data_IF_209930229862
#
_entry.id   IF_209930229862
#
_cell.length_a   1.000
_cell.length_b   1.000
_cell.length_c   1.000
_cell.angle_alpha   90.00
_cell.angle_beta   90.00
_cell.angle_gamma   90.00
#
_symmetry.space_group_name_H-M   'P 1'
#
loop_
_entity.id
_entity.type
_entity.pdbx_description
1 polymer ?
#
# COMPACT_ATOMS: atom_id res chain seq x y z
N UNK A 1 -36.46 16.57 -97.11
CA UNK A 1 -35.80 17.60 -98.20
C UNK A 1 -35.03 18.25 -97.23
N UNK A 2 -33.18 18.13 -97.61
CA UNK A 2 -32.61 19.43 -96.64
C UNK A 2 -32.03 19.03 -95.68
N UNK A 3 -30.23 18.73 -95.73
CA UNK A 3 -29.47 18.26 -94.33
C UNK A 3 -29.19 19.02 -93.85
N UNK A 4 -28.55 19.29 -92.46
CA UNK A 4 -27.64 19.72 -91.81
C UNK A 4 -26.76 18.97 -90.75
N UNK A 5 -25.70 18.79 -91.13
CA UNK A 5 -24.45 19.46 -90.69
C UNK A 5 -23.56 19.25 -89.58
N UNK A 6 -22.54 18.03 -89.07
CA UNK A 6 -21.77 17.89 -88.51
C UNK A 6 -21.32 19.15 -87.41
N UNK A 7 -21.29 19.03 -86.24
CA UNK A 7 -19.67 19.56 -85.72
C UNK A 7 -19.23 18.96 -84.52
N UNK A 8 -18.33 18.70 -84.68
CA UNK A 8 -17.54 17.75 -83.50
C UNK A 8 -17.47 18.57 -82.12
N UNK A 9 -17.54 18.54 -81.26
CA UNK A 9 -17.11 18.70 -79.87
C UNK A 9 -16.25 17.81 -79.02
N UNK A 10 -15.11 18.22 -78.89
CA UNK A 10 -14.65 17.28 -77.95
C UNK A 10 -14.54 17.94 -76.61
N UNK A 11 -14.47 16.17 -75.89
CA UNK A 11 -14.70 16.68 -74.33
C UNK A 11 -12.59 16.09 -73.93
N UNK A 12 -12.12 17.31 -72.99
CA UNK A 12 -11.28 16.49 -72.06
C UNK A 12 -11.69 16.20 -71.09
N UNK A 13 -10.97 15.01 -71.08
CA UNK A 13 -10.89 14.05 -69.98
C UNK A 13 -9.78 15.09 -69.05
N UNK A 14 -10.27 15.38 -67.94
CA UNK A 14 -9.67 15.55 -66.46
C UNK A 14 -9.49 14.70 -65.51
N UNK A 15 -8.36 14.42 -65.21
CA UNK A 15 -8.32 13.60 -64.43
C UNK A 15 -7.92 13.57 -62.87
N UNK A 16 -8.96 13.89 -61.91
CA UNK A 16 -8.55 13.89 -60.65
C UNK A 16 -8.15 12.86 -60.08
N UNK A 17 -6.49 13.07 -59.67
CA UNK A 17 -5.46 12.20 -58.82
C UNK A 17 -5.90 12.49 -57.45
N UNK A 18 -6.77 11.77 -56.86
CA UNK A 18 -7.08 12.08 -55.33
C UNK A 18 -5.99 11.77 -54.38
N UNK A 19 -4.91 12.71 -54.11
CA UNK A 19 -4.03 11.63 -52.64
C UNK A 19 -4.91 11.90 -51.91
N UNK A 20 -4.43 10.92 -51.36
CA UNK A 20 -4.50 10.13 -50.30
C UNK A 20 -3.62 10.26 -48.92
N UNK A 21 -4.12 11.53 -48.00
CA UNK A 21 -3.17 11.37 -47.08
C UNK A 21 -3.17 10.12 -46.32
N UNK A 22 -2.02 9.56 -45.99
CA UNK A 22 -1.84 8.48 -45.02
C UNK A 22 -2.29 8.83 -43.64
N UNK A 23 -3.33 8.36 -42.51
CA UNK A 23 -3.78 8.99 -41.30
C UNK A 23 -2.76 7.38 -40.89
N UNK A 24 -1.63 8.09 -40.17
CA UNK A 24 -0.73 7.59 -39.28
C UNK A 24 -1.52 7.22 -37.94
N UNK A 25 -2.01 6.14 -37.81
CA UNK A 25 -2.79 5.46 -36.73
C UNK A 25 -1.48 5.57 -35.67
N UNK A 26 -1.36 6.32 -34.58
CA UNK A 26 -0.55 6.48 -33.58
C UNK A 26 -0.99 5.38 -32.71
N UNK A 27 0.14 4.01 -33.13
CA UNK A 27 0.51 3.16 -31.86
C UNK A 27 0.29 3.71 -30.62
N UNK A 28 -0.22 3.05 -29.04
CA UNK A 28 -0.19 3.82 -28.21
C UNK A 28 1.03 3.62 -27.30
N UNK A 29 1.44 4.45 -26.91
CA UNK A 29 2.60 4.56 -26.08
C UNK A 29 2.60 4.05 -25.48
N UNK A 30 3.55 2.57 -25.69
CA UNK A 30 3.68 1.52 -24.32
C UNK A 30 4.30 2.14 -23.06
N UNK A 31 3.47 1.96 -22.23
CA UNK A 31 3.86 2.89 -20.60
C UNK A 31 5.36 2.62 -20.58
N UNK A 32 5.90 3.63 -20.32
CA UNK A 32 7.43 3.69 -19.61
C UNK A 32 6.80 3.23 -17.86
N UNK A 33 6.84 1.91 -17.74
CA UNK A 33 7.86 1.43 -16.88
C UNK A 33 8.85 2.45 -16.42
N UNK A 34 9.24 3.10 -15.43
CA UNK A 34 10.55 3.53 -15.15
C UNK A 34 10.95 2.45 -14.40
N UNK A 35 12.33 2.48 -15.18
CA UNK A 35 13.55 1.42 -14.41
C UNK A 35 13.10 1.02 -13.48
N UNK A 36 12.77 -0.35 -12.39
CA UNK A 36 12.26 -0.19 -10.98
C UNK A 36 13.57 -0.53 -10.57
N UNK A 37 14.21 0.61 -9.51
CA UNK A 37 15.30 0.80 -8.95
C UNK A 37 15.42 -0.55 -8.30
N UNK A 38 14.71 -1.52 -7.84
CA UNK A 38 14.89 -2.85 -6.99
C UNK A 38 15.29 -3.90 -8.17
N UNK A 39 14.92 -3.56 -9.74
CA UNK A 39 14.85 -4.94 -10.66
C UNK A 39 14.15 -6.01 -10.24
N UNK A 40 13.04 -5.48 -9.48
CA UNK A 40 11.55 -7.05 -9.29
C UNK A 40 11.59 -7.31 -10.85
N UNK A 41 11.37 -8.53 -11.22
CA UNK A 41 10.56 -8.98 -12.44
C UNK A 41 9.23 -9.12 -11.98
N UNK A 42 8.36 -9.01 -11.32
CA UNK A 42 7.40 -8.68 -10.66
C UNK A 42 6.70 -7.48 -10.95
N UNK A 43 7.52 -6.11 -11.12
CA UNK A 43 7.34 -4.62 -10.68
C UNK A 43 6.07 -4.41 -11.59
N UNK A 44 6.02 -4.85 -12.70
CA UNK A 44 4.93 -4.70 -14.28
C UNK A 44 3.58 -5.25 -13.45
N UNK A 45 3.32 -6.15 -12.46
CA UNK A 45 2.42 -6.78 -12.17
C UNK A 45 1.85 -6.19 -10.57
N UNK A 46 2.92 -5.75 -9.96
CA UNK A 46 2.15 -4.80 -9.21
C UNK A 46 1.67 -3.53 -9.67
N UNK A 47 2.42 -2.47 -10.40
CA UNK A 47 1.91 -1.85 -11.06
C UNK A 47 0.35 -1.37 -11.60
N UNK A 48 0.32 -2.87 -12.32
CA UNK A 48 -1.17 -3.01 -12.95
C UNK A 48 -1.71 -2.90 -11.85
N UNK A 49 -1.28 -4.11 -10.31
CA UNK A 49 -2.25 -4.65 -9.30
C UNK A 49 -3.04 -3.48 -8.38
N UNK A 50 -1.91 -2.36 -8.13
CA UNK A 50 -2.11 -1.58 -7.63
C UNK A 50 -2.50 0.17 -7.81
N UNK A 51 -2.33 0.31 -9.39
CA UNK A 51 -2.32 1.78 -9.36
C UNK A 51 -3.23 1.90 -10.84
N UNK A 52 -3.70 0.87 -11.53
CA UNK A 52 -4.69 0.67 -12.37
C UNK A 52 -4.16 2.04 -13.61
N UNK A 53 -3.39 2.05 -14.10
CA UNK A 53 -3.08 3.04 -15.08
C UNK A 53 -2.35 4.32 -14.62
N UNK A 54 -2.83 5.03 -13.20
CA UNK A 54 -2.33 6.07 -13.03
C UNK A 54 -0.88 6.24 -12.47
N UNK A 55 -0.63 7.75 -12.29
CA UNK A 55 0.95 7.82 -12.62
C UNK A 55 1.83 7.38 -11.34
N UNK A 56 2.94 6.90 -11.83
CA UNK A 56 3.57 5.89 -10.48
C UNK A 56 5.23 6.85 -11.15
N UNK A 57 5.72 7.45 -9.84
CA UNK A 57 7.09 7.57 -10.09
C UNK A 57 8.50 6.86 -8.78
N UNK A 58 9.14 6.94 -9.00
CA UNK A 58 10.01 6.38 -7.86
C UNK A 58 10.96 7.51 -6.98
N UNK A 59 10.31 7.65 -6.27
CA UNK A 59 11.28 8.91 -5.33
C UNK A 59 11.77 8.67 -4.05
N UNK A 60 13.26 9.12 -3.82
CA UNK A 60 14.22 8.73 -3.13
C UNK A 60 14.13 9.30 -1.43
N UNK A 61 12.65 10.01 -1.66
CA UNK A 61 12.60 10.55 -0.49
C UNK A 61 11.96 9.53 0.33
N UNK A 62 10.62 8.65 -0.40
CA UNK A 62 10.67 7.40 0.52
C UNK A 62 11.82 6.42 0.96
N UNK A 63 11.47 6.12 2.16
CA UNK A 63 12.53 4.86 2.48
C UNK A 63 11.46 3.61 3.12
N UNK A 64 12.19 2.72 2.80
CA UNK A 64 11.54 1.31 3.57
C UNK A 64 12.84 0.80 4.47
N UNK A 65 12.70 0.45 5.59
CA UNK A 65 13.93 0.35 5.98
C UNK A 65 13.17 -1.38 6.93
N UNK A 66 14.48 -2.05 7.90
CA UNK A 66 13.98 -3.53 7.85
C UNK A 66 15.76 -3.77 7.93
N UNK A 67 15.93 -5.06 8.35
CA UNK A 67 16.66 -5.75 8.65
C UNK A 67 17.38 -6.37 7.04
N UNK A 68 18.62 -6.61 6.81
CA UNK A 68 19.19 -7.28 5.63
C UNK A 68 18.57 -8.51 5.06
N UNK A 69 18.31 -9.31 6.67
CA UNK A 69 18.16 -10.49 6.33
C UNK A 69 17.23 -10.83 7.76
N UNK A 70 16.01 -11.41 7.28
CA UNK A 70 15.08 -11.24 8.02
C UNK A 70 15.59 -13.22 8.30
N UNK A 71 15.74 -13.66 9.85
CA UNK A 71 16.01 -14.95 10.49
C UNK A 71 14.46 -15.56 11.06
N UNK A 72 13.86 -14.32 11.34
CA UNK A 72 12.12 -14.96 11.74
C UNK A 72 11.28 -14.06 10.31
N UNK A 73 11.19 -15.00 9.31
CA UNK A 73 9.96 -14.67 8.56
C UNK A 73 9.12 -14.45 9.04
N UNK A 74 8.45 -14.73 10.38
CA UNK A 74 6.80 -14.39 10.48
C UNK A 74 7.05 -13.10 11.03
N UNK A 75 7.71 -12.14 11.77
CA UNK A 75 8.11 -11.45 12.03
C UNK A 75 8.95 -10.27 12.02
N UNK A 76 9.07 -9.56 10.38
CA UNK A 76 10.12 -9.33 9.89
C UNK A 76 9.71 -7.68 10.14
N UNK A 77 10.62 -6.71 11.57
CA UNK A 77 10.49 -5.51 11.44
C UNK A 77 10.68 -4.51 10.11
N UNK A 78 9.53 -3.81 9.82
CA UNK A 78 9.81 -2.66 8.83
C UNK A 78 8.99 -1.49 9.16
N UNK A 79 10.10 -0.29 8.88
CA UNK A 79 9.78 1.00 8.83
C UNK A 79 9.32 1.60 7.79
N UNK A 80 8.45 2.17 7.08
CA UNK A 80 8.16 2.52 5.85
C UNK A 80 8.16 4.12 6.49
N UNK A 81 8.60 5.04 5.95
CA UNK A 81 8.44 6.80 5.74
C UNK A 81 8.62 7.33 4.48
N UNK A 82 7.43 8.17 4.00
CA UNK A 82 6.87 9.08 3.23
C UNK A 82 7.34 10.33 3.99
N UNK A 83 7.43 10.82 4.98
CA UNK A 83 7.25 12.17 6.40
C UNK A 83 8.13 13.12 5.38
N UNK A 84 9.04 13.26 4.29
CA UNK A 84 9.65 14.41 3.62
C UNK A 84 8.71 14.29 2.24
N UNK A 85 7.32 13.72 1.96
CA UNK A 85 6.40 14.25 1.00
C UNK A 85 5.61 15.05 1.55
N UNK A 86 5.64 16.15 1.10
CA UNK A 86 4.05 16.75 1.31
C UNK A 86 3.11 16.47 1.12
N UNK A 87 1.71 16.27 1.93
CA UNK A 87 0.52 16.13 1.78
C UNK A 87 0.62 14.52 1.10
N UNK A 88 0.74 13.99 2.21
CA UNK A 88 0.33 12.43 1.82
C UNK A 88 -0.68 12.26 2.00
N UNK A 89 -1.39 11.54 1.99
CA UNK A 89 -3.02 11.31 1.54
C UNK A 89 -3.20 10.12 2.33
N UNK A 90 -2.54 8.44 1.52
CA UNK A 90 -2.49 7.48 1.55
C UNK A 90 -0.91 6.31 1.23
N UNK A 91 -0.63 5.64 1.92
CA UNK A 91 0.24 4.61 1.72
C UNK A 91 -0.23 3.66 1.42
N UNK A 92 0.16 3.11 0.70
CA UNK A 92 0.11 1.13 0.55
C UNK A 92 1.39 0.37 0.68
N UNK A 93 1.35 -0.62 1.55
CA UNK A 93 2.15 -1.38 1.84
C UNK A 93 2.75 -2.78 1.19
N UNK A 94 3.41 -2.96 0.17
CA UNK A 94 3.29 -4.56 -0.35
C UNK A 94 4.74 -4.81 -0.57
N UNK A 95 4.53 -6.40 -0.84
CA UNK A 95 5.97 -7.10 -0.86
C UNK A 95 5.52 -8.21 -2.15
N UNK A 96 6.58 -7.77 -3.14
CA UNK A 96 6.12 -8.33 -4.73
C UNK A 96 6.28 -9.86 -4.76
N UNK A 97 6.61 -10.64 -4.06
CA UNK A 97 6.82 -12.48 -3.68
C UNK A 97 5.87 -12.64 -2.29
N UNK A 98 5.10 -12.55 -2.17
CA UNK A 98 4.21 -12.81 -1.09
C UNK A 98 3.00 -12.83 -1.80
N UNK A 99 2.85 -14.48 -0.87
CA UNK A 99 1.32 -14.50 -1.95
C UNK A 99 -0.49 -13.89 -1.92
N UNK A 100 -0.09 -12.96 -0.63
CA UNK A 100 -1.24 -11.92 -0.40
C UNK A 100 0.03 -10.39 -0.38
N UNK A 101 -0.20 -10.10 -1.56
CA UNK A 101 0.48 -8.47 -2.15
C UNK A 101 0.70 -7.83 -1.18
N UNK A 102 -0.30 -7.00 -0.42
CA UNK A 102 -0.97 -6.04 -0.02
C UNK A 102 -0.73 -6.24 1.55
N UNK A 103 -0.14 -5.42 2.74
CA UNK A 103 0.11 -5.78 4.01
C UNK A 103 -0.30 -4.97 4.22
N UNK A 104 -0.97 -3.87 3.82
CA UNK A 104 -1.82 -2.92 4.71
C UNK A 104 -2.07 -1.51 4.26
N UNK A 105 -3.20 -0.66 4.24
CA UNK A 105 -2.98 0.44 3.69
C UNK A 105 -2.50 1.42 5.06
N UNK A 106 -2.35 3.08 4.84
CA UNK A 106 -1.98 3.80 6.31
C UNK A 106 -2.68 4.76 5.76
N UNK A 107 -3.77 5.36 6.41
CA UNK A 107 -4.22 7.17 6.34
C UNK A 107 -3.70 7.83 7.48
N UNK A 108 -2.04 8.55 6.60
CA UNK A 108 -1.79 9.47 8.03
C UNK A 108 -2.35 10.80 8.91
N UNK A 109 -2.91 10.92 7.59
CA UNK A 109 -4.03 12.61 8.46
C UNK A 109 -3.23 13.08 8.95
N UNK A 110 -3.25 13.54 10.73
CA UNK A 110 -2.73 14.85 11.06
C UNK A 110 -1.13 13.73 11.95
N UNK A 111 -1.09 12.66 11.85
CA UNK A 111 -0.18 11.90 12.25
C UNK A 111 1.34 12.22 10.41
N UNK A 112 2.38 11.62 11.12
CA UNK A 112 3.41 11.68 10.06
C UNK A 112 3.43 10.44 9.18
N UNK A 113 3.68 11.00 7.82
CA UNK A 113 3.55 9.49 6.52
C UNK A 113 4.53 8.74 7.36
N UNK A 114 4.52 7.90 8.65
CA UNK A 114 5.36 6.75 9.09
C UNK A 114 4.92 6.32 10.03
N UNK A 115 5.25 4.62 9.53
CA UNK A 115 4.60 3.50 10.09
C UNK A 115 5.64 2.45 10.50
N UNK A 116 6.19 2.00 11.71
CA UNK A 116 6.27 1.08 11.91
C UNK A 116 5.61 0.16 12.24
N UNK A 117 5.96 -1.41 11.56
CA UNK A 117 5.07 -2.66 12.18
C UNK A 117 6.18 -4.07 11.86
N UNK A 118 5.21 -5.15 11.59
CA UNK A 118 5.95 -6.37 11.65
C UNK A 118 5.64 -7.04 10.32
N UNK A 119 6.05 -7.83 9.23
CA UNK A 119 5.41 -8.49 8.53
C UNK A 119 5.99 -10.13 8.21
N UNK A 120 4.99 -10.22 7.73
CA UNK A 120 5.58 -11.76 7.27
C UNK A 120 5.60 -11.68 5.74
N UNK A 121 7.05 -12.31 6.01
CA UNK A 121 7.25 -13.06 4.63
C UNK A 121 7.93 -14.12 3.83
N UNK A 122 6.81 -14.78 2.64
CA UNK A 122 7.19 -16.12 2.17
C UNK A 122 8.45 -16.42 1.49
N UNK A 123 8.92 -15.32 1.50
CA UNK A 123 10.26 -15.52 0.26
C UNK A 123 11.26 -14.05 0.54
N UNK A 124 12.41 -14.09 0.02
CA UNK A 124 13.16 -13.16 -0.06
C UNK A 124 11.85 -12.56 -1.29
N UNK A 125 11.88 -10.79 -0.77
CA UNK A 125 11.14 -10.40 -1.67
C UNK A 125 11.49 -9.23 -1.58
N UNK A 126 11.25 -7.22 -2.67
CA UNK A 126 11.46 -6.65 -2.47
C UNK A 126 9.87 -5.87 -1.42
N UNK A 127 10.03 -5.03 -0.48
CA UNK A 127 9.29 -4.50 0.34
C UNK A 127 9.16 -3.33 -0.21
N UNK A 128 7.72 -2.80 -0.46
CA UNK A 128 7.25 -1.36 -0.99
C UNK A 128 6.68 -0.74 -0.41
N UNK A 129 6.50 1.20 -0.45
CA UNK A 129 5.68 1.71 -0.14
C UNK A 129 5.53 2.67 -0.74
N UNK A 130 4.05 2.37 -1.30
CA UNK A 130 3.51 3.37 -1.93
C UNK A 130 2.81 4.39 -1.56
N UNK A 131 3.58 6.06 -1.67
CA UNK A 131 2.60 6.82 -1.05
C UNK A 131 1.61 7.37 -2.28
N UNK A 132 0.66 8.01 -2.10
CA UNK A 132 -0.11 9.08 -3.10
C UNK A 132 -0.36 10.24 -2.19
N UNK A 133 0.09 11.10 -2.90
CA UNK A 133 0.15 12.51 -2.53
C UNK A 133 -1.05 13.51 -2.73
N UNK A 134 -1.41 14.46 -2.71
CA UNK A 134 -2.46 15.44 -2.88
C UNK A 134 -2.68 15.94 -4.34
N UNK A 135 -1.53 15.78 -5.11
CA UNK A 135 -1.60 16.03 -6.63
C UNK A 135 -1.99 15.09 -7.36
N UNK A 136 -2.34 13.76 -6.57
CA UNK A 136 -2.50 12.44 -6.92
C UNK A 136 -1.80 11.36 -7.58
N UNK A 137 -0.54 12.15 -7.78
CA UNK A 137 0.70 11.03 -7.80
C UNK A 137 1.05 9.55 -7.19
N UNK A 138 1.44 8.36 -7.60
CA UNK A 138 1.94 7.37 -7.01
C UNK A 138 3.39 8.00 -6.50
N UNK A 139 4.05 7.99 -5.52
CA UNK A 139 5.34 7.82 -5.17
C UNK A 139 5.74 6.34 -4.72
N UNK A 140 6.60 6.09 -5.05
CA UNK A 140 7.16 4.62 -4.28
C UNK A 140 8.54 4.64 -4.11
N UNK A 141 9.15 4.06 -2.81
CA UNK A 141 10.11 3.33 -2.78
C UNK A 141 10.41 2.29 -1.75
N UNK A 142 10.98 1.67 -1.75
CA UNK A 142 11.14 0.29 -1.47
C UNK A 142 12.66 -0.40 -0.87
N UNK A 143 12.84 -1.20 -0.74
CA UNK A 143 13.62 -1.97 -0.56
C UNK A 143 13.99 -3.42 -0.56
N UNK A 144 15.37 -4.37 -1.16
CA UNK A 144 15.30 -5.92 -0.65
C UNK A 144 15.42 -5.85 1.08
N UNK A 145 14.45 -6.63 0.87
CA UNK A 145 14.75 -8.29 2.38
C UNK A 145 14.67 -9.19 1.89
N UNK A 146 15.78 -9.97 2.76
CA UNK A 146 16.43 -11.64 2.50
C UNK A 146 15.57 -12.06 3.77
N UNK A 147 14.78 -13.30 3.20
CA UNK A 147 14.07 -14.04 4.28
C UNK A 147 13.89 -15.73 3.96
N UNK A 148 14.44 -16.06 5.24
CA UNK A 148 14.72 -17.71 4.85
C UNK A 148 12.96 -18.46 4.72
N UNK A 149 12.26 -17.52 4.35
CA UNK A 149 10.65 -17.74 4.17
C UNK A 149 9.66 -18.70 4.67
N UNK A 150 8.60 -18.84 4.26
CA UNK A 150 7.56 -19.60 4.99
C UNK A 150 6.60 -18.49 5.80
N UNK A 151 6.75 -17.29 5.68
CA UNK A 151 6.20 -16.78 7.42
C UNK A 151 4.80 -15.87 6.61
N UNK A 152 3.88 -16.66 5.74
CA UNK A 152 2.27 -16.56 5.12
C UNK A 152 2.06 -18.02 4.86
N UNK A 153 2.36 -19.09 5.26
CA UNK A 153 2.06 -20.22 5.72
C UNK A 153 2.18 -20.97 6.69
N UNK A 154 2.70 -20.51 8.06
CA UNK A 154 2.74 -21.49 9.16
C UNK A 154 1.49 -20.95 9.91
N UNK A 155 0.78 -21.72 10.74
CA UNK A 155 -0.52 -21.55 11.54
C UNK A 155 0.36 -19.97 12.33
N UNK A 156 -0.96 -19.54 12.98
CA UNK A 156 -0.60 -18.07 14.44
C UNK A 156 -0.13 -19.25 15.58
N UNK A 157 0.78 -18.76 16.35
CA UNK A 157 1.08 -19.66 17.76
C UNK A 157 -0.01 -19.63 18.88
N UNK A 158 -0.71 -17.98 18.89
CA UNK A 158 -1.91 -17.99 19.50
C UNK A 158 -3.23 -18.40 19.02
N UNK A 159 -3.56 -18.63 18.06
CA UNK A 159 -4.96 -19.30 17.44
C UNK A 159 -5.06 -20.30 18.42
N UNK A 160 -4.51 -21.37 18.73
CA UNK A 160 -4.49 -22.49 19.45
C UNK A 160 -4.52 -22.55 20.52
N UNK A 161 -4.72 -21.73 21.45
CA UNK A 161 -4.97 -21.68 23.04
C UNK A 161 -6.03 -20.79 23.62
N UNK A 162 -7.06 -21.08 24.47
CA UNK A 162 -8.17 -20.79 24.93
C UNK A 162 -7.83 -19.27 25.72
N UNK A 163 -6.97 -19.39 26.92
CA UNK A 163 -6.39 -18.11 27.19
C UNK A 163 -6.42 -17.05 26.61
N UNK A 164 -5.78 -17.01 25.35
CA UNK A 164 -5.76 -15.85 24.41
C UNK A 164 -6.80 -15.67 23.36
N UNK A 165 -7.51 -16.73 23.13
CA UNK A 165 -8.92 -15.86 22.67
C UNK A 165 -9.45 -14.89 23.21
N UNK A 166 -9.65 -15.09 25.35
CA UNK A 166 -10.31 -14.68 25.78
C UNK A 166 -9.66 -12.62 25.85
N UNK A 167 -8.61 -12.87 25.50
CA UNK A 167 -7.69 -11.17 25.27
C UNK A 167 -7.63 -11.13 23.79
N UNK A 168 -8.21 -11.80 22.90
CA UNK A 168 -8.48 -11.25 21.69
C UNK A 168 -8.98 -9.69 21.51
N UNK A 169 -7.85 -9.35 20.88
CA UNK A 169 -7.79 -7.77 20.59
C UNK A 169 -7.72 -6.22 21.72
N UNK A 170 -7.43 -7.23 22.58
CA UNK A 170 -6.15 -6.70 23.67
C UNK A 170 -5.52 -5.05 23.46
N UNK A 171 -5.36 -4.28 23.71
CA UNK A 171 -4.20 -2.97 23.33
C UNK A 171 -3.83 -2.97 24.19
N UNK A 172 -2.19 -3.05 24.55
CA UNK A 172 -1.02 -2.63 25.07
C UNK A 172 -0.63 -1.60 24.22
N UNK A 173 -0.44 -0.49 25.20
CA UNK A 173 0.55 0.48 24.41
C UNK A 173 0.83 2.04 25.16
N UNK A 174 1.87 2.78 24.67
CA UNK A 174 2.45 3.57 25.64
C UNK A 174 2.73 5.04 24.21
N UNK A 175 2.54 5.90 24.81
CA UNK A 175 2.97 7.33 24.05
C UNK A 175 3.86 8.53 24.78
N UNK A 176 4.64 8.66 24.00
CA UNK A 176 5.81 9.51 24.41
C UNK A 176 6.53 10.67 23.80
N UNK A 177 6.20 11.39 24.33
CA UNK A 177 6.63 12.84 24.00
C UNK A 177 8.36 12.48 23.30
N UNK A 178 8.32 13.26 22.00
CA UNK A 178 9.19 13.37 20.87
C UNK A 178 9.96 14.63 21.34
N UNK A 179 11.90 14.51 20.94
CA UNK A 179 12.75 15.53 21.25
C UNK A 179 12.54 16.92 20.11
N UNK A 180 12.23 16.20 18.51
CA UNK A 180 11.73 16.75 17.86
C UNK A 180 10.52 17.35 17.78
N UNK A 181 9.89 16.78 19.14
CA UNK A 181 8.33 17.78 18.73
C UNK A 181 6.95 16.62 18.81
N UNK A 182 6.07 16.62 19.15
CA UNK A 182 4.90 15.78 18.99
C UNK A 182 4.99 14.41 19.99
N UNK A 183 4.31 13.59 19.21
CA UNK A 183 4.47 12.47 20.49
C UNK A 183 4.77 10.97 19.49
N UNK A 184 5.13 10.22 19.88
CA UNK A 184 5.18 8.80 19.72
C UNK A 184 4.00 7.23 20.32
N UNK A 185 3.27 7.23 19.31
CA UNK A 185 2.44 5.81 19.81
C UNK A 185 3.00 4.67 19.59
N UNK A 186 3.33 3.81 20.49
CA UNK A 186 3.17 2.26 19.73
C UNK A 186 2.30 1.16 20.61
N UNK A 187 1.44 0.90 19.94
CA UNK A 187 0.49 -0.27 20.33
C UNK A 187 1.05 -1.21 19.97
N UNK A 188 0.82 -2.84 20.52
CA UNK A 188 0.01 -3.94 20.42
C UNK A 188 -0.54 -4.45 20.64
N UNK A 189 -1.88 -5.14 19.49
CA UNK A 189 -2.98 -5.60 19.77
C UNK A 189 -2.71 -7.40 19.60
N UNK A 190 -3.24 -8.00 20.32
CA UNK A 190 -3.80 -9.24 20.89
C UNK A 190 -3.96 -9.80 19.52
N UNK A 191 -3.68 -10.48 18.36
CA UNK A 191 -4.78 -10.89 17.26
C UNK A 191 -3.59 -11.80 16.73
N UNK A 192 -4.45 -13.30 15.85
CA UNK A 192 -3.90 -14.04 15.36
C UNK A 192 -2.54 -13.31 14.02
N UNK A 193 -3.49 -12.41 13.31
CA UNK A 193 -3.43 -12.56 11.93
C UNK A 193 -3.23 -13.86 10.77
N UNK A 194 -4.09 -14.56 10.56
CA UNK A 194 -4.01 -15.82 10.32
C UNK A 194 -4.25 -15.33 8.35
N UNK A 195 -3.34 -16.20 7.55
CA UNK A 195 -3.54 -15.58 6.35
C UNK A 195 -4.54 -16.38 5.60
N UNK A 196 -5.25 -17.81 5.95
CA UNK A 196 -6.10 -18.29 5.33
C UNK A 196 -5.51 -19.38 4.50
N UNK A 197 -3.81 -19.39 4.42
CA UNK A 197 -2.89 -20.21 3.32
C UNK A 197 -2.74 -21.45 4.18
N UNK A 198 -2.85 -21.42 5.77
CA UNK A 198 -2.39 -22.49 6.30
C UNK A 198 -3.76 -24.06 6.16
N UNK A 199 -3.16 -24.97 6.19
CA UNK A 199 -4.32 -25.85 5.98
C UNK A 199 -5.09 -26.14 7.26
N UNK A 200 -6.66 -25.87 6.75
CA UNK A 200 -7.84 -25.90 7.89
C UNK A 200 -7.84 -24.56 8.74
N UNK A 201 -7.08 -23.48 8.79
CA UNK A 201 -7.03 -22.36 8.94
C UNK A 201 -8.03 -21.21 8.61
N UNK A 202 -8.57 -20.92 8.74
CA UNK A 202 -9.29 -19.45 7.99
C UNK A 202 -8.57 -18.15 7.49
N UNK A 203 -8.62 -17.53 6.67
CA UNK A 203 -8.25 -16.00 7.35
C UNK A 203 -8.62 -15.50 8.43
N UNK A 204 -7.92 -14.95 9.06
CA UNK A 204 -8.49 -14.15 10.50
C UNK A 204 -7.93 -13.01 10.75
N UNK A 205 -8.01 -11.79 10.42
CA UNK A 205 -7.20 -10.41 10.44
C UNK A 205 -7.90 -9.23 10.79
N UNK A 206 -7.10 -8.30 11.14
CA UNK A 206 -7.38 -6.92 11.99
C UNK A 206 -7.93 -6.23 10.58
N UNK A 207 -9.27 -5.57 10.11
CA UNK A 207 -9.46 -4.49 8.90
C UNK A 207 -9.27 -3.25 9.03
N UNK A 208 -9.58 -2.62 10.32
CA UNK A 208 -9.38 -1.54 10.54
C UNK A 208 -8.73 -1.35 11.78
N UNK A 209 -7.70 -0.15 11.67
CA UNK A 209 -7.16 0.85 13.43
C UNK A 209 -7.80 2.09 13.04
N UNK A 210 -8.39 2.53 13.71
CA UNK A 210 -8.65 4.49 14.12
C UNK A 210 -7.87 4.92 15.27
N UNK A 211 -6.93 5.56 15.03
CA UNK A 211 -6.06 6.69 16.47
C UNK A 211 -7.09 7.74 16.06
N UNK A 212 -7.79 7.87 17.45
CA UNK A 212 -8.28 9.43 16.99
C UNK A 212 -8.10 10.12 18.82
N UNK A 213 -8.14 11.57 19.27
CA UNK A 213 -7.63 12.21 20.21
C UNK A 213 -8.77 11.78 21.48
N UNK A 214 -8.78 12.66 22.43
CA UNK A 214 -9.88 12.68 23.45
C UNK A 214 -11.22 13.37 23.05
N UNK A 215 -10.91 14.15 22.13
CA UNK A 215 -12.36 14.76 21.43
C UNK A 215 -12.75 13.84 20.20
N UNK A 216 -12.32 13.04 19.71
CA UNK A 216 -12.89 12.26 18.84
C UNK A 216 -12.16 12.46 17.71
N UNK A 217 -11.51 13.51 17.53
CA UNK A 217 -10.91 13.78 16.16
C UNK A 217 -9.46 12.99 15.53
N UNK A 218 -10.43 11.97 14.40
CA UNK A 218 -9.02 10.90 14.09
C UNK A 218 -7.89 11.84 13.61
N UNK A 219 -7.29 11.27 13.72
CA UNK A 219 -5.49 11.71 13.38
C UNK A 219 -4.99 10.66 12.50
N UNK A 220 -5.39 9.38 12.66
CA UNK A 220 -4.68 8.22 11.47
C UNK A 220 -6.04 7.22 11.14
N UNK A 221 -5.80 6.30 10.35
CA UNK A 221 -6.27 4.85 9.96
C UNK A 221 -5.29 4.19 9.41
N UNK A 222 -5.22 2.69 9.85
CA UNK A 222 -4.27 1.46 9.29
C UNK A 222 -5.33 0.74 9.18
N UNK A 223 -5.41 0.20 7.93
CA UNK A 223 -6.01 -1.17 7.44
C UNK A 223 -5.00 -2.40 7.18
N UNK A 224 -4.86 -2.82 8.38
CA UNK A 224 -3.58 -4.17 7.79
C UNK A 224 -4.51 -5.54 7.07
N UNK A 225 -3.79 -6.33 6.82
CA UNK A 225 -4.27 -7.34 6.16
C UNK A 225 -3.25 -8.34 6.39
N UNK A 226 -3.64 -9.52 5.87
CA UNK A 226 -3.47 -10.85 6.97
C UNK A 226 -1.57 -11.13 6.64
N UNK A 227 -0.97 -10.72 5.69
CA UNK A 227 0.39 -10.77 5.70
C UNK A 227 1.24 -9.68 7.12
N UNK A 228 0.55 -8.95 8.01
CA UNK A 228 0.69 -8.30 9.16
C UNK A 228 1.01 -9.20 10.08
N UNK A 229 2.17 -9.64 10.83
CA UNK A 229 2.80 -10.47 11.78
C UNK A 229 1.16 -10.39 12.74
N UNK A 230 1.54 -12.01 13.28
CA UNK A 230 0.74 -12.25 14.56
C UNK A 230 1.06 -11.41 15.72
N UNK A 231 -0.01 -10.93 16.89
CA UNK A 231 -0.13 -9.93 17.30
C UNK A 231 0.27 -8.47 17.46
N UNK A 232 -0.42 -8.01 15.79
CA UNK A 232 0.70 -6.83 15.56
C UNK A 232 0.72 -5.92 16.25
N UNK A 233 2.14 -5.39 16.01
CA UNK A 233 2.72 -3.68 16.58
C UNK A 233 2.75 -2.71 15.79
N UNK A 234 2.76 -1.72 16.10
CA UNK A 234 2.67 -0.41 15.21
C UNK A 234 3.54 0.77 15.91
N UNK A 235 3.84 1.54 15.15
CA UNK A 235 4.95 2.62 16.04
C UNK A 235 4.48 3.92 14.56
N UNK A 236 3.46 5.00 15.34
CA UNK A 236 3.00 6.04 15.09
C UNK A 236 3.39 6.86 15.59
N UNK A 237 3.65 8.23 14.59
CA UNK A 237 4.75 9.43 15.10
C UNK A 237 3.24 10.85 14.84
N UNK A 238 3.40 11.11 15.89
CA UNK A 238 2.18 12.44 15.50
C UNK A 238 3.03 13.79 15.68
N UNK A 239 2.22 14.36 14.97
CA UNK A 239 3.41 15.75 14.63
C UNK A 239 2.87 16.53 15.29
N UNK A 240 1.77 16.98 16.76
CA UNK A 240 1.52 17.48 17.53
C UNK A 240 1.04 16.05 18.88
N UNK A 241 1.38 17.40 19.89
CA UNK A 241 0.46 15.94 21.06
C UNK A 241 -0.73 16.03 21.67
N UNK A 242 -1.07 14.54 21.46
CA UNK A 242 -2.52 14.24 21.83
C UNK A 242 -3.02 15.18 23.03
N UNK A 243 -3.83 15.85 22.47
CA UNK A 243 -4.95 16.79 23.53
C UNK A 243 -5.26 15.67 24.80
N UNK A 244 -4.76 16.38 25.99
CA UNK A 244 -5.46 15.24 26.78
C UNK A 244 -4.31 14.58 27.24
N UNK A 245 -3.20 13.68 26.76
CA UNK A 245 -2.12 13.17 26.78
C UNK A 245 -2.31 11.73 26.77
N UNK A 246 -3.70 11.43 26.40
CA UNK A 246 -4.14 9.77 25.59
C UNK A 246 -4.91 10.30 24.40
N UNK A 247 -4.55 9.14 23.86
CA UNK A 247 -5.44 8.75 22.53
C UNK A 247 -6.37 7.54 22.80
N UNK A 248 -7.42 7.80 21.45
CA UNK A 248 -8.53 6.61 21.12
C UNK A 248 -7.88 5.48 20.21
N UNK A 249 -7.55 4.21 20.79
CA UNK A 249 -7.50 3.32 19.73
C UNK A 249 -8.76 2.31 19.29
N UNK A 250 -9.48 2.39 18.09
CA UNK A 250 -10.45 1.61 18.01
C UNK A 250 -10.54 0.66 16.69
N UNK A 251 -11.35 -0.12 16.63
CA UNK A 251 -10.95 -0.88 15.58
C UNK A 251 -11.85 -2.25 15.37
N UNK A 252 -11.94 -2.74 14.38
CA UNK A 252 -12.16 -4.21 14.02
C UNK A 252 -11.53 -5.46 13.60
N UNK A 253 -11.76 -6.72 13.64
CA UNK A 253 -11.55 -7.66 12.74
C UNK A 253 -12.51 -8.22 11.56
N UNK A 254 -12.25 -8.99 10.82
CA UNK A 254 -12.75 -9.44 9.66
C UNK A 254 -14.37 -10.45 10.30
N UNK A 255 -14.22 -10.79 11.33
CA UNK A 255 -15.22 -11.37 12.17
C UNK A 255 -16.12 -10.32 12.92
N UNK A 256 -15.69 -9.21 12.96
CA UNK A 256 -16.34 -7.82 13.57
C UNK A 256 -15.89 -8.31 14.89
N UNK A 257 -15.13 -8.76 15.58
CA UNK A 257 -15.03 -8.18 16.88
C UNK A 257 -14.29 -7.32 17.28
N UNK A 258 -14.59 -6.03 18.24
CA UNK A 258 -13.98 -4.92 18.30
C UNK A 258 -12.83 -4.72 19.01
N UNK A 259 -12.12 -3.58 18.66
CA UNK A 259 -10.56 -2.86 19.50
C UNK A 259 -11.56 -1.86 19.53
N UNK A 260 -11.08 -1.63 21.40
CA UNK A 260 -11.34 -0.57 21.91
C UNK A 260 -10.35 -0.05 22.89
N UNK A 261 -9.78 0.92 22.98
CA UNK A 261 -8.31 1.08 24.14
C UNK A 261 -8.69 2.81 24.03
N UNK A 262 -7.85 2.92 25.33
CA UNK A 262 -7.02 4.31 25.40
C UNK A 262 -5.63 4.14 26.10
N UNK A 263 -4.87 4.74 25.05
CA UNK A 263 -3.63 4.43 25.69
C UNK A 263 -2.92 6.16 26.24
N UNK A 264 -2.59 5.81 26.97
CA UNK A 264 -1.78 7.03 28.00
C UNK A 264 -0.18 7.06 27.74
N UNK A 265 0.13 8.47 28.27
CA UNK A 265 1.96 8.57 28.43
C UNK A 265 2.02 7.95 29.13
#
# INVERSE_FOLDING_TARGET
MIRHTLVLAGLLWAGTFALGLPYAVAAPAGEQTANDPLNSPRWGDMAKAFFDGQEVVFDPRISVSGPLVAEDSLNVPITVDASALPGVEEMIVFADFNPILKALRFEPGAAQARLGFRLKLQQSSPVRVAARTVDGVWRVGGAWVTATGGGCTLPSVGSGSPEWQERLNEVSGRLWARIDGGERLRMRVIHPMDTGLAAGIPAFHIEDIVISDENGRILSRIQPLEPVSENPSFTIDLAEAASGGRLHVSGRDNNGNRIDAWVTR
#
